data_IF_847580280260
#
_entry.id   IF_847580280260
#
_cell.length_a   1.000
_cell.length_b   1.000
_cell.length_c   1.000
_cell.angle_alpha   90.00
_cell.angle_beta   90.00
_cell.angle_gamma   90.00
#
_symmetry.space_group_name_H-M   'P 1'
#
loop_
_entity.id
_entity.type
_entity.pdbx_description
1 polymer ?
#
# COMPACT_ATOMS: atom_id res chain seq x y z
N UNK A 1 0.40 9.10 -21.79
CA UNK A 1 1.75 8.77 -20.87
C UNK A 1 2.37 10.23 -21.22
N UNK A 2 1.68 11.18 -21.92
CA UNK A 2 2.40 12.64 -22.41
C UNK A 2 1.97 13.49 -21.05
N UNK A 3 0.96 13.71 -20.87
CA UNK A 3 0.36 14.47 -19.89
C UNK A 3 0.83 14.59 -18.28
N UNK A 4 1.04 13.26 -17.66
CA UNK A 4 1.89 13.08 -16.43
C UNK A 4 3.51 13.72 -16.46
N UNK A 5 3.92 14.07 -17.78
CA UNK A 5 5.28 14.79 -17.48
C UNK A 5 5.35 16.49 -17.58
N UNK A 6 4.53 16.60 -18.13
CA UNK A 6 4.35 18.34 -17.94
C UNK A 6 3.59 18.52 -16.74
N UNK A 7 3.08 18.28 -15.81
CA UNK A 7 2.48 18.46 -14.25
C UNK A 7 3.87 18.12 -12.99
N UNK A 8 4.61 17.51 -13.39
CA UNK A 8 5.86 17.13 -12.63
C UNK A 8 7.21 18.14 -12.87
N UNK A 9 7.07 18.86 -13.71
CA UNK A 9 7.79 20.12 -14.54
C UNK A 9 7.78 21.33 -13.50
N UNK A 10 8.79 21.23 -12.55
CA UNK A 10 9.80 22.75 -11.65
C UNK A 10 9.52 22.30 -10.40
N UNK A 11 11.05 22.28 -9.96
CA UNK A 11 11.94 22.36 -8.75
C UNK A 11 11.37 20.70 -8.00
N UNK A 12 12.17 19.54 -8.16
CA UNK A 12 11.72 18.59 -7.77
C UNK A 12 11.95 18.81 -6.16
N UNK A 13 11.39 17.97 -5.16
CA UNK A 13 11.28 17.67 -4.09
C UNK A 13 12.72 16.83 -3.92
N UNK A 14 13.46 16.91 -2.42
CA UNK A 14 14.59 15.71 -2.37
C UNK A 14 14.08 14.32 -2.07
N UNK A 15 12.46 14.32 -2.14
CA UNK A 15 11.86 12.88 -2.36
C UNK A 15 11.15 12.85 -3.71
N UNK A 16 10.97 13.26 -4.55
CA UNK A 16 9.91 13.16 -5.84
C UNK A 16 10.82 11.53 -6.58
N UNK A 17 12.05 11.26 -6.29
CA UNK A 17 12.99 10.07 -6.70
C UNK A 17 11.87 9.07 -6.22
N UNK A 18 11.68 8.99 -5.00
CA UNK A 18 11.01 7.85 -4.26
C UNK A 18 9.70 7.24 -4.65
N UNK A 19 8.83 8.30 -5.45
CA UNK A 19 7.80 7.92 -5.92
C UNK A 19 7.81 7.40 -7.21
N UNK A 20 8.90 7.86 -7.86
CA UNK A 20 9.65 7.72 -9.53
C UNK A 20 9.55 5.89 -9.20
N UNK A 21 10.76 5.58 -8.45
CA UNK A 21 11.53 4.62 -8.15
C UNK A 21 10.45 3.36 -7.11
N UNK A 22 9.32 3.93 -7.26
CA UNK A 22 8.75 2.72 -6.51
C UNK A 22 8.29 1.37 -7.00
N UNK A 23 8.18 1.27 -8.13
CA UNK A 23 7.94 0.02 -8.64
C UNK A 23 9.43 -0.67 -8.94
N UNK A 24 10.52 0.35 -9.69
CA UNK A 24 11.47 -0.78 -9.84
C UNK A 24 11.64 -1.10 -8.59
N UNK A 25 12.33 -0.34 -7.36
CA UNK A 25 12.42 -1.09 -6.38
C UNK A 25 11.33 -2.14 -5.61
N UNK A 26 10.13 -1.91 -5.33
CA UNK A 26 9.41 -3.21 -5.59
C UNK A 26 9.84 -4.37 -6.28
N UNK A 27 9.89 -4.05 -7.72
CA UNK A 27 10.47 -5.70 -8.68
C UNK A 27 11.62 -6.21 -8.02
N UNK A 28 12.87 -5.54 -7.61
CA UNK A 28 13.71 -5.83 -7.33
C UNK A 28 13.68 -6.14 -5.88
N UNK A 29 12.88 -5.83 -5.04
CA UNK A 29 12.63 -6.27 -3.97
C UNK A 29 11.59 -8.14 -4.20
N UNK A 30 10.48 -8.08 -4.84
CA UNK A 30 10.38 -9.58 -5.15
C UNK A 30 11.26 -10.33 -6.15
N UNK A 31 12.19 -10.17 -6.81
CA UNK A 31 13.08 -10.71 -7.60
C UNK A 31 14.02 -11.18 -6.70
N UNK A 32 14.77 -10.38 -5.63
CA UNK A 32 15.48 -10.84 -4.36
C UNK A 32 15.05 -11.82 -3.68
N UNK A 33 13.57 -11.93 -3.37
CA UNK A 33 12.76 -12.70 -2.53
C UNK A 33 12.69 -13.97 -3.06
N UNK A 34 12.22 -13.86 -4.57
CA UNK A 34 12.20 -14.95 -5.09
C UNK A 34 13.18 -15.96 -5.74
N UNK A 35 14.54 -15.68 -5.79
CA UNK A 35 15.84 -16.04 -5.78
C UNK A 35 16.05 -16.79 -4.72
N UNK A 36 16.09 -15.84 -3.21
CA UNK A 36 16.01 -16.37 -2.20
C UNK A 36 15.50 -17.56 -1.66
N UNK A 37 13.66 -17.93 -1.95
CA UNK A 37 12.99 -18.91 -1.85
C UNK A 37 13.28 -20.29 -2.79
N UNK A 38 13.67 -20.03 -3.99
CA UNK A 38 14.27 -21.31 -4.87
C UNK A 38 15.83 -21.48 -4.19
N UNK A 39 16.81 -20.21 -3.23
CA UNK A 39 17.60 -21.09 -3.24
C UNK A 39 18.02 -21.55 -1.78
N UNK A 40 17.02 -21.15 -1.22
CA UNK A 40 17.24 -21.57 0.49
C UNK A 40 16.01 -22.26 0.91
N UNK A 41 16.31 -23.16 1.59
CA UNK A 41 15.26 -24.27 2.37
C UNK A 41 14.31 -23.39 3.17
N UNK A 42 12.84 -23.94 3.27
CA UNK A 42 11.91 -23.39 3.99
C UNK A 42 12.49 -22.96 6.15
N UNK A 43 11.95 -21.94 6.32
CA UNK A 43 12.51 -21.68 7.53
C UNK A 43 12.22 -22.85 8.86
N UNK A 44 10.31 -23.96 8.56
CA UNK A 44 10.36 -24.77 9.54
C UNK A 44 9.85 -25.79 8.38
N UNK A 45 9.79 -26.65 8.55
CA UNK A 45 9.28 -28.18 8.20
C UNK A 45 7.81 -27.98 7.10
N UNK A 46 7.63 -28.43 6.30
CA UNK A 46 6.43 -28.44 5.36
C UNK A 46 4.90 -29.23 6.31
N UNK A 47 3.98 -28.84 6.05
CA UNK A 47 2.92 -29.56 6.69
C UNK A 47 2.73 -29.75 8.32
N UNK A 48 3.71 -28.84 8.85
CA UNK A 48 3.88 -28.95 9.92
C UNK A 48 3.16 -27.61 10.91
N UNK A 49 2.16 -27.73 11.89
CA UNK A 49 1.33 -26.58 12.47
C UNK A 49 1.79 -25.31 12.04
N UNK A 50 2.65 -25.06 12.84
CA UNK A 50 3.30 -23.39 12.09
C UNK A 50 3.13 -23.44 11.09
N UNK A 51 3.73 -23.99 9.73
CA UNK A 51 3.55 -23.90 8.56
C UNK A 51 1.56 -23.60 8.39
N UNK A 52 0.61 -24.36 8.48
CA UNK A 52 -0.41 -24.00 8.24
C UNK A 52 -1.10 -22.88 9.12
N UNK A 53 -0.14 -22.63 10.32
CA UNK A 53 -0.90 -21.33 10.96
C UNK A 53 -0.42 -20.09 10.23
N UNK A 54 1.30 -20.17 9.71
CA UNK A 54 1.63 -19.03 9.05
C UNK A 54 0.71 -18.92 7.71
N UNK A 55 0.42 -19.51 7.09
CA UNK A 55 -0.14 -19.78 5.74
C UNK A 55 -1.82 -19.27 6.07
N UNK A 56 -2.33 -19.42 7.35
CA UNK A 56 -3.65 -19.24 7.36
C UNK A 56 -3.85 -17.98 7.71
N UNK A 57 -2.88 -17.26 8.97
CA UNK A 57 -3.12 -15.79 9.42
C UNK A 57 -2.19 -14.87 8.43
N UNK A 58 -1.09 -15.58 7.51
CA UNK A 58 -0.64 -15.06 5.95
C UNK A 58 -1.98 -14.55 4.86
N UNK A 59 -2.25 -15.59 4.29
CA UNK A 59 -3.92 -15.58 3.76
C UNK A 59 -4.65 -14.80 4.22
N UNK A 60 -5.18 -15.21 5.73
CA UNK A 60 -6.24 -13.97 6.06
C UNK A 60 -5.60 -12.18 6.02
N UNK A 61 -4.54 -12.34 6.39
CA UNK A 61 -4.32 -10.56 6.06
C UNK A 61 -3.82 -9.79 4.76
N UNK A 62 -3.46 -11.16 3.82
CA UNK A 62 -3.68 -10.62 2.40
C UNK A 62 -5.11 -10.27 2.13
N UNK A 63 -5.89 -10.99 2.41
CA UNK A 63 -7.62 -10.32 1.80
C UNK A 63 -7.58 -9.25 2.60
N UNK A 64 -7.89 -8.90 4.04
CA UNK A 64 -7.45 -7.96 4.77
C UNK A 64 -7.35 -6.93 3.81
N UNK A 65 -5.93 -6.88 3.28
CA UNK A 65 -5.39 -6.37 2.52
C UNK A 65 -5.75 -5.54 1.22
N UNK A 66 -6.31 -6.81 0.21
CA UNK A 66 -7.07 -6.71 -0.71
C UNK A 66 -8.19 -5.73 -0.58
N UNK A 67 -9.13 -5.94 0.52
CA UNK A 67 -10.35 -5.71 0.87
C UNK A 67 -9.94 -4.08 1.30
N UNK A 68 -8.90 -3.93 1.94
CA UNK A 68 -9.28 -2.58 2.78
C UNK A 68 -8.51 -1.74 1.25
N UNK A 69 -7.58 -2.33 0.75
CA UNK A 69 -7.02 -1.16 -0.51
C UNK A 69 -8.46 -0.74 -1.88
N UNK A 70 -9.35 -2.51 -1.58
CA UNK A 70 -10.62 -2.20 -2.09
C UNK A 70 -11.53 -0.54 -1.67
N UNK A 71 -12.04 -0.96 -0.74
CA UNK A 71 -12.36 0.33 0.14
C UNK A 71 -11.77 1.40 -0.20
N UNK A 72 -10.15 2.31 -0.23
CA UNK A 72 -9.66 3.02 -0.10
C UNK A 72 -9.88 3.73 -1.40
N UNK A 73 -9.54 2.62 -2.62
CA UNK A 73 -9.85 3.33 -3.92
C UNK A 73 -10.87 3.47 -4.44
N UNK A 74 -12.09 2.95 -3.80
CA UNK A 74 -13.47 3.73 -3.94
C UNK A 74 -13.47 5.15 -3.50
N UNK A 75 -13.18 5.43 -2.17
CA UNK A 75 -13.05 6.88 -1.93
C UNK A 75 -11.96 7.85 -2.76
N UNK A 76 -10.82 7.19 -3.33
CA UNK A 76 -9.80 7.95 -3.69
C UNK A 76 -9.35 7.99 -5.42
N UNK A 77 -10.35 7.32 -5.84
CA UNK A 77 -9.99 6.80 -7.23
C UNK A 77 -10.79 8.09 -8.41
N UNK A 78 -10.05 8.55 -8.56
CA UNK A 78 -10.63 10.16 -9.43
C UNK A 78 -10.92 11.49 -8.79
N UNK A 79 -10.57 11.24 -7.62
CA UNK A 79 -10.44 12.36 -6.71
C UNK A 79 -9.39 13.10 -6.46
N UNK A 80 -8.24 12.03 -6.29
CA UNK A 80 -6.74 12.43 -5.78
C UNK A 80 -6.03 13.55 -6.43
N UNK A 81 -6.80 14.37 -7.19
CA UNK A 81 -6.11 15.75 -8.32
C UNK A 81 -7.02 16.72 -7.91
N UNK A 82 -8.48 16.85 -7.53
CA UNK A 82 -9.55 17.65 -7.77
C UNK A 82 -9.64 18.24 -5.95
N UNK A 83 -9.57 17.21 -4.86
CA UNK A 83 -10.09 17.77 -3.94
C UNK A 83 -8.77 16.89 -2.91
N UNK A 84 -9.20 17.16 -1.30
CA UNK A 84 -8.32 16.23 -0.34
C UNK A 84 -9.41 15.50 -0.26
N UNK A 85 -9.63 14.22 0.15
CA UNK A 85 -10.27 12.63 0.07
C UNK A 85 -10.35 12.58 1.81
N UNK A 86 -11.34 13.21 2.79
CA UNK A 86 -11.06 13.49 4.06
C UNK A 86 -11.99 12.49 4.68
N UNK A 87 -13.13 11.28 3.47
CA UNK A 87 -14.41 10.68 3.89
C UNK A 87 -13.92 8.97 3.86
N UNK A 88 -14.71 8.25 4.70
CA UNK A 88 -14.43 6.42 4.20
C UNK A 88 -12.95 5.92 5.09
N UNK A 89 -12.37 5.65 4.54
CA UNK A 89 -10.84 5.15 4.98
C UNK A 89 -9.89 6.48 5.53
N UNK A 90 -10.31 7.69 4.81
CA UNK A 90 -9.32 9.01 4.94
C UNK A 90 -9.78 9.76 6.07
N UNK A 91 -10.75 9.51 6.50
CA UNK A 91 -11.58 10.15 7.46
C UNK A 91 -10.41 9.53 9.10
N UNK A 92 -10.28 8.06 9.01
CA UNK A 92 -9.74 7.36 9.88
C UNK A 92 -7.85 7.83 9.76
N UNK A 93 -7.61 7.66 8.99
CA UNK A 93 -5.87 8.31 8.92
C UNK A 93 -5.67 8.66 7.43
N UNK A 94 -4.58 9.29 7.18
CA UNK A 94 -4.56 9.77 5.95
C UNK A 94 -3.42 9.52 5.13
N UNK A 95 -2.98 8.02 4.96
CA UNK A 95 -2.80 7.14 4.16
C UNK A 95 -3.14 5.88 4.11
N UNK A 96 -4.15 5.52 4.71
CA UNK A 96 -5.18 3.94 4.96
C UNK A 96 -4.04 3.07 3.52
N UNK A 97 -4.38 3.42 2.08
CA UNK A 97 -3.87 2.39 1.22
C UNK A 97 -2.34 2.03 1.90
N UNK A 98 -1.22 2.73 2.49
CA UNK A 98 -0.14 1.98 2.82
C UNK A 98 -0.27 1.72 3.97
N UNK A 99 -1.49 1.84 4.90
CA UNK A 99 -1.50 0.97 5.86
C UNK A 99 -2.08 -0.46 5.53
N UNK A 100 -2.62 -0.86 4.66
CA UNK A 100 -3.21 -1.69 4.43
C UNK A 100 -2.12 -2.49 3.33
N UNK A 101 -1.63 -2.00 2.82
CA UNK A 101 -0.03 -2.50 1.87
C UNK A 101 0.27 -3.30 2.87
N UNK A 102 0.70 -2.74 4.01
CA UNK A 102 1.70 -3.01 4.91
C UNK A 102 1.26 -4.22 5.16
N UNK A 103 -0.34 -4.67 5.71
CA UNK A 103 -0.62 -5.75 5.79
C UNK A 103 -0.65 -6.29 4.99
N UNK A 104 -0.96 -6.57 4.22
CA UNK A 104 -0.32 -7.38 2.89
C UNK A 104 1.09 -7.96 2.67
N UNK A 105 1.87 -6.72 2.92
CA UNK A 105 3.30 -7.68 2.76
C UNK A 105 3.58 -8.03 3.89
N UNK A 106 3.19 -8.09 4.85
CA UNK A 106 3.17 -9.00 6.28
C UNK A 106 2.55 -10.28 5.98
N UNK A 107 1.65 -10.27 5.20
CA UNK A 107 0.66 -11.38 5.18
C UNK A 107 1.57 -12.54 3.98
N UNK A 108 2.23 -11.57 3.10
CA UNK A 108 2.77 -12.09 1.57
C UNK A 108 4.53 -13.20 2.53
N UNK A 109 4.93 -12.23 3.68
CA UNK A 109 5.85 -12.45 4.45
C UNK A 109 5.65 -13.63 5.43
N UNK A 110 4.68 -13.92 5.86
CA UNK A 110 3.91 -15.04 6.32
C UNK A 110 4.00 -16.11 5.51
N UNK A 111 3.18 -16.16 4.20
CA UNK A 111 2.88 -17.16 3.59
C UNK A 111 4.29 -17.56 2.77
N UNK A 112 5.23 -17.26 2.83
CA UNK A 112 6.62 -16.86 2.05
C UNK A 112 7.21 -18.69 2.33
N UNK A 113 6.64 -18.91 4.33
CA UNK A 113 7.38 -19.69 5.25
C UNK A 113 9.22 -19.54 4.87
N UNK A 114 8.79 -18.39 5.26
CA UNK A 114 11.01 -17.66 4.97
C UNK A 114 11.14 -16.88 5.97
N UNK A 115 11.56 -16.56 7.15
CA UNK A 115 11.75 -15.67 8.23
C UNK A 115 12.66 -14.59 8.01
N UNK A 116 13.87 -15.09 6.69
CA UNK A 116 14.55 -14.23 5.95
C UNK A 116 13.61 -13.10 5.14
N UNK A 117 12.70 -14.03 4.76
CA UNK A 117 11.93 -13.17 3.57
C UNK A 117 11.02 -12.46 3.63
N UNK A 118 10.46 -12.57 5.45
CA UNK A 118 9.73 -12.03 5.96
C UNK A 118 10.01 -10.75 6.65
N UNK A 119 11.55 -10.86 7.25
CA UNK A 119 12.25 -9.76 7.87
C UNK A 119 12.99 -8.77 6.42
N UNK A 120 13.06 -9.04 4.96
CA UNK A 120 13.51 -8.48 4.02
C UNK A 120 12.41 -7.60 3.52
N UNK A 121 11.32 -8.39 3.51
CA UNK A 121 9.89 -7.48 2.74
C UNK A 121 9.46 -6.39 3.84
N UNK A 122 9.08 -6.48 5.31
CA UNK A 122 9.32 -5.43 6.39
C UNK A 122 10.21 -4.52 6.00
N UNK A 123 11.24 -5.11 6.41
CA UNK A 123 12.18 -3.61 6.70
C UNK A 123 12.73 -3.14 5.29
N UNK A 124 11.71 -3.70 3.79
CA UNK A 124 12.42 -2.98 2.55
C UNK A 124 11.19 -1.92 2.37
N UNK A 125 10.24 -2.37 2.85
CA UNK A 125 8.96 -1.94 3.27
C UNK A 125 8.81 -0.55 4.21
N UNK A 126 9.21 -0.56 5.16
CA UNK A 126 9.09 0.05 7.24
C UNK A 126 10.33 1.41 6.03
N UNK A 127 11.92 1.18 5.50
CA UNK A 127 12.24 1.98 5.27
C UNK A 127 12.05 2.62 3.78
N UNK A 128 11.70 2.22 2.95
CA UNK A 128 11.27 2.81 1.71
C UNK A 128 10.31 3.83 1.42
N UNK A 129 8.71 3.09 1.90
CA UNK A 129 7.38 3.54 1.95
C UNK A 129 6.81 4.82 2.50
N UNK A 130 8.06 4.81 3.56
CA UNK A 130 7.72 6.32 4.67
C UNK A 130 8.37 7.12 3.68
N UNK A 131 9.29 7.40 2.94
CA UNK A 131 9.90 8.10 1.99
C UNK A 131 8.93 8.19 1.27
N UNK A 132 8.13 7.57 0.38
CA UNK A 132 6.67 8.07 -1.00
C UNK A 132 6.01 8.94 -0.21
N UNK A 133 5.57 8.14 1.27
CA UNK A 133 4.51 8.92 1.84
C UNK A 133 4.52 10.56 2.01
N UNK A 134 5.82 10.77 2.61
CA UNK A 134 6.39 12.45 2.77
C UNK A 134 5.90 12.99 1.35
N UNK A 135 6.65 12.15 0.23
CA UNK A 135 6.73 12.87 -0.87
C UNK A 135 5.28 13.21 -1.23
N UNK A 136 4.62 12.31 -1.16
CA UNK A 136 2.83 12.46 -1.32
C UNK A 136 2.47 13.32 -0.35
N UNK A 137 2.33 13.45 0.63
CA UNK A 137 2.36 14.56 1.48
C UNK A 137 2.58 16.13 1.10
N UNK A 138 4.00 15.82 0.72
CA UNK A 138 4.30 17.59 0.33
C UNK A 138 3.70 17.95 -0.82
N UNK A 139 3.70 17.21 -1.65
CA UNK A 139 2.90 17.33 -2.69
C UNK A 139 1.46 17.88 -2.65
N UNK A 140 0.93 17.19 -1.60
CA UNK A 140 -0.51 17.55 -1.24
C UNK A 140 -0.58 18.84 -0.87
N UNK A 141 0.45 19.16 0.35
CA UNK A 141 0.33 20.40 0.73
C UNK A 141 0.50 21.57 0.19
N UNK A 142 1.64 20.95 -1.08
CA UNK A 142 1.89 22.30 -2.12
C UNK A 142 0.55 22.37 -2.70
N UNK A 143 -0.27 21.27 -3.36
CA UNK A 143 -1.11 21.94 -4.06
C UNK A 143 -2.37 22.58 -3.16
N UNK A 144 -2.43 22.04 -2.21
CA UNK A 144 -4.09 22.48 -1.46
C UNK A 144 -3.40 23.39 -0.17
N UNK A 145 -2.22 23.77 -0.08
CA UNK A 145 -1.80 24.74 1.33
C UNK A 145 -2.59 24.54 3.34
N UNK A 146 -3.11 25.41 3.00
CA UNK A 146 -4.36 25.65 4.46
C UNK A 146 -5.26 24.28 3.99
N UNK A 147 -6.20 23.97 3.16
CA UNK A 147 -6.81 23.09 3.34
C UNK A 147 -6.14 21.51 3.55
N UNK A 148 -4.78 21.61 3.24
CA UNK A 148 -4.72 20.42 4.01
C UNK A 148 -3.77 20.22 5.42
N UNK A 149 -3.15 21.93 5.89
CA UNK A 149 -3.17 21.37 6.31
C UNK A 149 -3.97 21.49 7.55
N UNK A 150 -5.67 21.94 7.76
CA UNK A 150 -6.52 21.65 8.46
C UNK A 150 -6.88 20.14 8.33
N UNK A 151 -6.41 19.35 7.39
CA UNK A 151 -7.11 17.85 6.96
C UNK A 151 -5.89 17.60 8.20
N UNK A 152 -4.34 17.79 8.38
CA UNK A 152 -3.63 17.28 8.86
C UNK A 152 -3.62 17.25 10.38
N UNK A 153 -4.30 18.04 11.03
CA UNK A 153 -4.33 18.43 12.32
C UNK A 153 -5.70 17.41 12.84
N UNK A 154 -6.52 16.77 12.18
CA UNK A 154 -7.55 16.12 12.37
C UNK A 154 -7.14 14.65 12.71
N UNK A 155 -6.90 14.14 11.25
CA UNK A 155 -6.32 13.36 10.56
C UNK A 155 -4.47 12.79 11.11
N UNK A 156 -4.91 11.84 11.74
CA UNK A 156 -3.71 10.90 11.83
C UNK A 156 -3.06 10.63 10.76
N UNK A 157 -1.79 10.68 10.78
CA UNK A 157 -0.94 9.90 9.56
C UNK A 157 -1.25 8.16 9.12
N UNK A 158 -0.72 6.93 10.14
CA UNK A 158 -0.98 5.96 9.97
C UNK A 158 -1.96 5.10 10.87
N UNK A 159 -1.69 5.76 12.43
CA UNK A 159 -2.67 4.99 13.48
C UNK A 159 -3.36 5.68 13.83
N UNK A 160 -4.76 5.22 13.73
CA UNK A 160 -5.96 5.56 13.80
C UNK A 160 -5.75 6.09 15.91
N UNK A 161 -6.54 7.34 15.54
CA UNK A 161 -6.82 7.48 17.23
C UNK A 161 -8.27 7.82 17.61
N UNK A 162 -9.08 7.91 16.67
CA UNK A 162 -10.63 7.70 16.46
C UNK A 162 -10.88 6.99 15.32
N UNK A 163 -12.10 6.20 15.71
CA UNK A 163 -12.66 5.53 14.47
C UNK A 163 -13.36 6.12 14.00
N UNK A 164 -13.94 7.24 13.22
CA UNK A 164 -14.84 7.88 12.33
C UNK A 164 -15.17 7.54 11.30
N UNK A 165 -15.93 7.22 10.35
CA UNK A 165 -16.29 6.90 9.56
C UNK A 165 -17.44 7.98 9.08
N UNK A 166 -16.75 8.87 7.92
CA UNK A 166 -18.05 9.47 7.04
C UNK A 166 -18.21 9.33 5.92
N UNK A 167 -19.21 9.00 5.74
CA UNK A 167 -19.81 8.49 4.80
C UNK A 167 -20.84 9.42 3.88
N UNK A 168 -20.81 10.10 2.72
CA UNK A 168 -21.60 10.92 1.92
C UNK A 168 -22.79 10.22 1.49
N UNK A 169 -23.97 10.37 1.23
CA UNK A 169 -25.06 9.88 0.49
C UNK A 169 -25.59 10.88 -0.58
N UNK A 170 -25.18 10.64 -1.71
CA UNK A 170 -24.41 9.62 -2.52
C UNK A 170 -23.31 9.80 -2.62
N UNK A 171 -22.21 9.42 -2.34
CA UNK A 171 -21.30 9.05 -2.73
C UNK A 171 -20.45 8.81 -4.33
N UNK A 172 -20.44 9.74 -5.29
CA UNK A 172 -20.06 9.37 -6.53
C UNK A 172 -18.82 9.00 -6.95
N UNK A 173 -18.67 7.77 -7.39
CA UNK A 173 -17.57 6.65 -8.07
C UNK A 173 -17.62 6.71 -9.39
N UNK A 174 -15.85 6.79 -9.56
CA UNK A 174 -15.78 6.69 -10.72
C UNK A 174 -15.14 5.25 -11.32
N UNK A 175 -16.25 4.47 -12.05
CA UNK A 175 -15.55 2.99 -12.12
C UNK A 175 -14.76 2.68 -13.08
N UNK A 176 -14.06 3.62 -13.79
CA UNK A 176 -12.84 3.63 -14.80
C UNK A 176 -11.60 3.34 -13.77
N UNK A 177 -11.81 4.31 -12.08
CA UNK A 177 -10.56 3.86 -11.53
C UNK A 177 -11.00 2.92 -10.99
N UNK A 178 -11.88 2.37 -10.40
CA UNK A 178 -12.14 0.97 -9.82
C UNK A 178 -11.60 -0.17 -10.49
N UNK A 179 -11.83 0.02 -11.83
CA UNK A 179 -11.37 -1.13 -12.16
C UNK A 179 -10.24 -1.12 -12.39
N UNK A 180 -9.36 0.11 -12.27
CA UNK A 180 -7.81 0.15 -12.08
C UNK A 180 -7.47 -0.54 -10.75
N UNK A 181 -7.87 -0.07 -9.68
CA UNK A 181 -8.03 -0.41 -8.70
C UNK A 181 -7.71 -1.91 -8.22
N UNK A 182 -8.92 -2.62 -9.04
CA UNK A 182 -8.99 -4.13 -8.98
C UNK A 182 -7.84 -4.36 -9.45
N UNK A 183 -6.82 -4.32 -10.85
CA UNK A 183 -6.20 -5.07 -11.58
C UNK A 183 -4.73 -4.77 -10.05
N UNK A 184 -4.65 -3.72 -9.95
CA UNK A 184 -3.93 -3.29 -9.14
C UNK A 184 -3.30 -4.31 -7.33
N UNK A 185 -4.62 -4.34 -6.89
CA UNK A 185 -5.14 -5.09 -6.34
C UNK A 185 -4.57 -6.92 -5.99
N UNK A 186 -5.10 -7.62 -7.60
CA UNK A 186 -4.99 -8.58 -8.03
C UNK A 186 -3.69 -8.93 -7.85
N UNK A 187 -2.66 -8.57 -7.90
CA UNK A 187 -1.09 -8.57 -7.61
C UNK A 187 -0.80 -9.41 -6.68
N UNK A 188 -1.47 -8.83 -4.93
CA UNK A 188 -1.36 -9.50 -4.04
C UNK A 188 -1.74 -11.11 -3.86
N UNK A 189 -3.07 -11.49 -4.67
CA UNK A 189 -3.14 -12.88 -5.30
C UNK A 189 -2.03 -13.52 -5.53
N UNK A 190 -1.85 -12.65 -7.10
CA UNK A 190 -0.72 -13.18 -8.09
C UNK A 190 0.20 -13.57 -7.28
N UNK A 191 0.72 -12.88 -6.35
CA UNK A 191 2.09 -13.10 -5.53
C UNK A 191 1.95 -14.05 -4.15
N UNK A 192 0.46 -14.33 -3.71
CA UNK A 192 0.56 -15.34 -3.12
C UNK A 192 0.21 -16.37 -3.24
N UNK A 193 -0.43 -16.87 -4.44
CA UNK A 193 -0.38 -18.00 -5.49
C UNK A 193 1.26 -18.33 -5.50
N UNK A 194 2.10 -17.75 -6.34
CA UNK A 194 3.23 -17.76 -6.72
C UNK A 194 4.42 -18.22 -5.61
N UNK A 195 3.87 -17.90 -3.73
CA UNK A 195 4.56 -18.60 -2.89
C UNK A 195 4.34 -19.75 -2.58
N UNK A 196 3.05 -20.68 -2.88
CA UNK A 196 2.72 -21.66 -2.80
C UNK A 196 2.50 -22.80 -3.80
N UNK A 197 3.07 -22.33 -4.60
CA UNK A 197 4.18 -23.44 -5.56
C UNK A 197 5.41 -23.91 -5.22
#
# INVERSE_FOLDING_TARGET
MTHLREYWGTKGTSFEWAIRLRHPVSFAVILACTILQLATPPSWPKESVTDHLTDLVGFTLVVIAVLGRIWCSVYISGYKEDRIVDEGPYAIVRNPLYVFSCIGVIGLGLASNHLLILIIIIGAFLLYYPLVVLAEEHNLSRKFGQTYEEYTRQVPRFIPRRFRIIEPDPYPVRLRHVRRALQEVAWFFWAYLSLQL
#
